data_IF_247994660484
#
_entry.id   IF_247994660484
#
_cell.length_a   1.000
_cell.length_b   1.000
_cell.length_c   1.000
_cell.angle_alpha   90.00
_cell.angle_beta   90.00
_cell.angle_gamma   90.00
#
_symmetry.space_group_name_H-M   'P 1'
#
loop_
_entity.id
_entity.type
_entity.pdbx_description
1 polymer ?
#
# COMPACT_ATOMS: atom_id res chain seq x y z
N UNK A 1 -5.82 6.29 -7.96
CA UNK A 1 -5.72 5.21 -7.62
C UNK A 1 -6.76 4.05 -7.01
N UNK A 2 -7.83 5.09 -6.40
CA UNK A 2 -8.96 3.74 -6.09
C UNK A 2 -9.67 3.34 -7.39
N UNK A 3 -9.88 4.32 -8.54
CA UNK A 3 -10.37 4.09 -9.49
C UNK A 3 -10.00 2.92 -10.66
N UNK A 4 -8.67 3.39 -10.58
CA UNK A 4 -7.35 1.96 -11.02
C UNK A 4 -7.65 0.48 -10.22
N UNK A 5 -8.07 0.52 -8.88
CA UNK A 5 -8.01 -0.50 -8.36
C UNK A 5 -9.61 -1.16 -8.68
N UNK A 6 -10.77 -0.50 -8.21
CA UNK A 6 -12.15 -0.43 -8.77
C UNK A 6 -11.86 -1.49 -10.37
N UNK A 7 -11.43 -0.99 -11.24
CA UNK A 7 -11.25 -1.26 -12.58
C UNK A 7 -10.24 -2.76 -12.81
N UNK A 8 -10.04 -2.96 -11.51
CA UNK A 8 -8.78 -4.42 -11.72
C UNK A 8 -7.85 -4.17 -12.47
N UNK A 9 -7.29 -2.75 -12.22
CA UNK A 9 -6.08 -2.02 -12.84
C UNK A 9 -4.94 -2.22 -11.72
N UNK A 10 -4.59 -3.15 -11.15
CA UNK A 10 -3.74 -3.29 -9.88
C UNK A 10 -2.77 -2.96 -10.15
N UNK A 11 -1.76 -3.51 -10.90
CA UNK A 11 -0.23 -2.96 -11.99
C UNK A 11 -0.30 -1.70 -12.24
N UNK A 12 -1.05 -1.07 -12.96
CA UNK A 12 -1.20 0.71 -13.52
C UNK A 12 -1.47 1.22 -11.95
N UNK A 13 -2.09 1.05 -10.72
CA UNK A 13 -2.31 1.77 -10.25
C UNK A 13 -0.88 1.44 -9.01
N UNK A 14 -0.25 0.24 -8.85
CA UNK A 14 1.23 0.06 -7.90
C UNK A 14 2.19 0.64 -8.84
N UNK A 15 1.99 1.15 -10.43
CA UNK A 15 3.08 2.21 -10.94
C UNK A 15 2.88 3.49 -10.87
N UNK A 16 1.62 4.08 -10.62
CA UNK A 16 1.19 4.93 -10.08
C UNK A 16 1.63 5.27 -8.58
N UNK A 17 2.51 4.35 -7.99
CA UNK A 17 2.40 4.49 -6.72
C UNK A 17 4.00 4.20 -6.61
N UNK A 18 4.83 3.58 -7.47
CA UNK A 18 5.82 3.64 -7.84
C UNK A 18 6.52 5.27 -8.20
N UNK A 19 5.81 6.24 -8.15
CA UNK A 19 6.25 7.42 -8.23
C UNK A 19 6.54 8.17 -6.85
N UNK A 20 5.84 7.37 -5.94
CA UNK A 20 6.08 8.17 -4.05
C UNK A 20 7.74 6.79 -4.21
N UNK A 21 8.54 7.98 -3.36
CA UNK A 21 10.12 7.15 -2.93
C UNK A 21 10.22 7.47 -1.49
N UNK A 22 10.89 7.18 -0.89
CA UNK A 22 11.81 6.80 0.65
C UNK A 22 11.66 8.51 1.28
N UNK A 23 11.86 9.55 0.35
CA UNK A 23 11.56 10.91 0.38
C UNK A 23 10.40 11.15 0.73
N UNK A 24 9.37 10.93 -0.13
CA UNK A 24 8.13 11.34 -0.48
C UNK A 24 6.55 10.65 0.33
N UNK A 25 6.74 9.32 0.51
CA UNK A 25 6.12 8.44 1.27
C UNK A 25 5.68 8.87 2.40
N UNK A 26 6.81 9.93 3.16
CA UNK A 26 6.38 10.54 4.55
C UNK A 26 5.21 11.04 4.43
N UNK A 27 5.06 11.85 3.17
CA UNK A 27 4.19 12.77 3.20
C UNK A 27 3.01 12.50 2.22
N UNK A 28 3.13 11.23 1.78
CA UNK A 28 1.84 10.70 1.43
C UNK A 28 0.89 10.00 1.94
N UNK A 29 -0.59 10.46 1.47
CA UNK A 29 -1.74 10.29 2.39
C UNK A 29 -1.77 8.96 2.41
N UNK A 30 -2.46 8.10 3.97
CA UNK A 30 -2.84 6.80 3.74
C UNK A 30 -3.77 6.04 3.50
N UNK A 31 -4.87 7.21 2.48
CA UNK A 31 -5.35 6.68 1.63
C UNK A 31 -4.60 5.95 0.53
N UNK A 32 -3.53 6.71 -0.47
CA UNK A 32 -2.79 6.22 -1.09
C UNK A 32 -1.84 4.85 -0.83
N UNK A 33 -1.31 4.75 0.60
CA UNK A 33 -1.04 3.89 1.03
C UNK A 33 -1.89 2.11 1.24
N UNK A 34 -3.03 2.71 1.19
CA UNK A 34 -4.46 1.73 1.78
C UNK A 34 -4.69 1.26 0.38
N UNK A 35 -4.60 2.03 -1.04
CA UNK A 35 -4.62 1.61 -2.18
C UNK A 35 -3.68 0.57 -2.84
N UNK A 36 -2.27 1.23 -2.06
CA UNK A 36 -1.07 0.61 -2.88
C UNK A 36 -1.29 -1.09 -2.25
N UNK A 37 -1.58 -0.90 -0.90
CA UNK A 37 -1.60 -2.57 -0.20
C UNK A 37 -2.71 -3.06 -0.85
N UNK A 38 -4.25 -2.72 -0.79
CA UNK A 38 -5.09 -3.21 -1.32
C UNK A 38 -4.71 -3.71 -3.11
N UNK A 39 -4.03 -2.76 -3.76
CA UNK A 39 -3.49 -3.45 -4.87
C UNK A 39 -2.54 -4.76 -5.12
N UNK A 40 -1.27 -4.59 -3.98
CA UNK A 40 -0.55 -5.73 -3.37
C UNK A 40 -1.08 -6.93 -3.18
N UNK A 41 -2.29 -6.82 -2.28
CA UNK A 41 -3.28 -8.30 -1.91
C UNK A 41 -3.55 -8.61 -3.07
N UNK A 42 -4.31 -8.34 -4.13
CA UNK A 42 -4.66 -8.40 -5.74
C UNK A 42 -4.35 -9.06 -6.30
N UNK A 43 -2.74 -9.00 -6.60
CA UNK A 43 -1.58 -9.16 -7.84
C UNK A 43 -0.68 -10.42 -7.07
N UNK A 44 -1.03 -10.82 -5.80
CA UNK A 44 -0.27 -11.58 -4.63
C UNK A 44 1.39 -11.04 -4.55
N UNK A 45 1.31 -9.64 -4.79
CA UNK A 45 2.51 -8.67 -5.18
C UNK A 45 3.42 -8.87 -3.01
N UNK A 46 3.85 -9.92 -2.73
CA UNK A 46 4.21 -9.73 -1.11
C UNK A 46 5.20 -8.63 -1.23
N UNK A 47 6.32 -9.40 -1.64
CA UNK A 47 7.81 -8.13 -2.07
C UNK A 47 7.65 -6.89 -1.54
N UNK A 48 6.80 -6.37 -2.73
CA UNK A 48 6.20 -4.70 -2.95
C UNK A 48 5.34 -4.69 -1.53
N UNK A 49 4.34 -4.83 -0.95
CA UNK A 49 3.87 -5.05 0.25
C UNK A 49 4.74 -4.71 1.35
N UNK A 50 5.54 -5.70 1.82
CA UNK A 50 6.66 -5.77 2.73
C UNK A 50 7.58 -4.57 2.40
N UNK A 51 7.71 -3.85 1.35
CA UNK A 51 8.48 -2.62 0.68
C UNK A 51 7.72 -1.99 1.76
N UNK A 52 5.94 -1.43 1.20
CA UNK A 52 5.45 -0.32 1.50
C UNK A 52 5.63 -0.67 3.05
N UNK A 53 5.40 -1.45 3.81
CA UNK A 53 5.28 -1.38 5.25
C UNK A 53 6.59 -1.27 5.66
N UNK A 54 8.00 -1.33 4.97
CA UNK A 54 9.18 -0.78 5.64
C UNK A 54 9.41 0.00 5.66
N UNK A 55 8.86 1.12 4.63
CA UNK A 55 9.10 2.60 4.21
C UNK A 55 7.72 3.34 5.24
N UNK A 56 6.98 3.23 5.55
CA UNK A 56 5.72 3.46 6.68
C UNK A 56 6.33 3.50 8.01
N UNK A 57 6.76 2.06 8.31
CA UNK A 57 6.85 1.84 9.65
C UNK A 57 7.46 2.60 10.57
N UNK A 58 8.20 3.87 10.38
CA UNK A 58 8.11 4.88 11.43
C UNK A 58 6.83 5.63 11.84
N UNK A 59 6.12 6.03 11.10
CA UNK A 59 4.47 6.43 11.00
C UNK A 59 3.21 5.58 11.63
N UNK A 60 3.92 4.24 11.29
CA UNK A 60 2.48 3.28 11.98
C UNK A 60 2.32 3.12 13.60
N UNK A 61 3.06 3.71 14.14
CA UNK A 61 2.72 4.27 15.38
C UNK A 61 1.81 5.35 15.34
N UNK A 62 1.36 6.07 15.11
CA UNK A 62 0.29 7.31 15.02
C UNK A 62 -0.62 7.01 14.26
N UNK A 63 -1.01 5.84 13.47
CA UNK A 63 -1.79 5.91 12.08
C UNK A 63 -2.62 4.64 12.24
N UNK A 64 -3.84 4.71 12.78
CA UNK A 64 -4.90 4.03 13.04
C UNK A 64 -5.71 3.46 11.79
N UNK A 65 -5.33 4.42 10.49
CA UNK A 65 -6.28 3.74 9.43
C UNK A 65 -5.43 3.08 8.43
N UNK A 66 -4.04 3.07 8.33
CA UNK A 66 -3.74 2.40 7.77
C UNK A 66 -3.52 0.82 8.25
N UNK A 67 -3.01 0.63 9.65
CA UNK A 67 -3.01 -0.87 10.62
C UNK A 67 -3.68 -1.77 10.20
N UNK A 68 -5.07 -1.43 10.14
CA UNK A 68 -6.02 -2.37 9.45
C UNK A 68 -5.89 -3.52 8.27
N UNK A 69 -5.69 -2.05 7.00
CA UNK A 69 -4.97 -2.61 5.81
C UNK A 69 -3.40 -3.74 5.35
N UNK A 70 -3.07 -3.32 6.53
CA UNK A 70 -1.50 -3.84 7.03
C UNK A 70 -2.15 -5.40 6.67
N UNK A 71 -3.30 -5.64 8.47
CA UNK A 71 -3.47 -6.39 8.39
C UNK A 71 -3.99 -7.22 7.72
N UNK A 72 -5.04 -6.37 7.35
CA UNK A 72 -5.76 -7.26 5.64
C UNK A 72 -4.65 -7.69 4.87
N UNK A 73 -3.55 -7.12 4.36
CA UNK A 73 -2.45 -7.33 3.30
C UNK A 73 -2.24 -8.55 4.10
N UNK A 74 -1.77 -9.27 5.19
CA UNK A 74 -0.89 -9.73 6.02
C UNK A 74 -1.80 -11.24 6.11
N UNK A 75 -2.73 -11.36 6.35
CA UNK A 75 -4.14 -12.31 6.55
C UNK A 75 -3.87 -12.84 4.72
N UNK A 76 -3.81 -11.92 4.00
CA UNK A 76 -4.36 -13.07 2.50
C UNK A 76 -2.99 -13.95 2.52
N UNK A 77 -1.76 -13.82 2.90
CA UNK A 77 -0.68 -14.56 2.95
C UNK A 77 0.20 -15.14 4.00
N UNK A 78 -0.85 -15.83 4.78
CA UNK A 78 -0.80 -16.87 6.08
C UNK A 78 -1.85 -18.04 5.43
#
# INVERSE_FOLDING_TARGET
MKILNDNKQYKKALELFDEFNEKTIDKCSNWIIIQALKACTQICDVQRGLKIHNLISSRLKQDPYVLPSLIHFYSKFI
#
